data_IF_874028071565
#
_entry.id   IF_874028071565
#
_cell.length_a   1.000
_cell.length_b   1.000
_cell.length_c   1.000
_cell.angle_alpha   90.00
_cell.angle_beta   90.00
_cell.angle_gamma   90.00
#
_symmetry.space_group_name_H-M   'P 1'
#
loop_
_entity.id
_entity.type
_entity.pdbx_description
1 polymer ?
#
# COMPACT_ATOMS: atom_id res chain seq x y z
N UNK A 1 10.59 10.85 -21.92
CA UNK A 1 10.35 11.29 -20.54
C UNK A 1 9.44 11.73 -20.54
N UNK A 2 8.13 11.20 -19.81
CA UNK A 2 7.16 12.09 -19.77
C UNK A 2 6.97 12.11 -18.12
N UNK A 3 6.93 13.24 -17.54
CA UNK A 3 6.41 13.27 -15.74
C UNK A 3 5.58 12.88 -15.70
N UNK A 4 4.82 12.51 -14.87
CA UNK A 4 3.63 11.93 -14.44
C UNK A 4 2.50 12.78 -13.13
N UNK A 5 1.83 13.24 -12.75
CA UNK A 5 1.10 13.73 -12.03
C UNK A 5 0.98 12.95 -10.49
N UNK A 6 1.48 13.18 -9.09
CA UNK A 6 0.81 12.21 -8.13
C UNK A 6 -0.47 11.67 -8.18
N UNK A 7 -1.46 12.43 -8.84
CA UNK A 7 -2.93 12.16 -8.61
C UNK A 7 -2.97 11.37 -9.79
N UNK A 8 -2.57 10.81 -10.75
CA UNK A 8 -2.36 10.02 -11.60
C UNK A 8 -2.28 8.27 -10.59
N UNK A 9 -1.31 8.46 -9.84
CA UNK A 9 -1.54 7.46 -8.55
C UNK A 9 -2.85 6.80 -8.29
N UNK A 10 -3.27 5.79 -9.09
CA UNK A 10 -4.65 5.52 -8.48
C UNK A 10 -5.16 4.23 -7.40
N UNK A 11 -5.64 4.04 -6.21
CA UNK A 11 -5.43 3.08 -5.24
C UNK A 11 -7.36 2.88 -5.52
N UNK A 12 -7.53 1.63 -6.38
CA UNK A 12 -8.73 1.23 -6.38
C UNK A 12 -8.75 -0.47 -5.42
N UNK A 13 -9.95 -0.73 -4.44
CA UNK A 13 -10.17 -1.75 -4.08
C UNK A 13 -11.36 -2.58 -3.98
N UNK A 14 -11.75 -3.52 -4.03
CA UNK A 14 -13.03 -4.66 -3.92
C UNK A 14 -12.81 -5.40 -2.73
N UNK A 15 -14.10 -5.79 -1.76
CA UNK A 15 -14.44 -6.78 -1.29
C UNK A 15 -13.96 -8.15 -1.37
N UNK A 16 -14.47 -8.92 -2.28
CA UNK A 16 -14.57 -9.81 -3.06
C UNK A 16 -14.22 -9.59 -4.63
N UNK A 17 -13.66 -10.79 -5.14
CA UNK A 17 -13.69 -11.11 -6.60
C UNK A 17 -14.71 -10.96 -7.21
N UNK A 18 -15.98 -11.12 -6.35
CA UNK A 18 -17.13 -11.16 -7.36
C UNK A 18 -17.80 -9.68 -7.89
N UNK A 19 -16.97 -8.59 -7.12
CA UNK A 19 -17.52 -7.35 -7.21
C UNK A 19 -16.36 -6.25 -8.07
N UNK A 20 -16.47 -4.94 -8.95
CA UNK A 20 -15.72 -4.47 -9.07
C UNK A 20 -14.81 -3.95 -8.87
N UNK A 21 -13.90 -3.14 -8.89
CA UNK A 21 -12.27 -2.50 -8.16
C UNK A 21 -12.95 -0.92 -8.25
N UNK A 22 -13.34 -0.59 -6.91
CA UNK A 22 -14.16 0.47 -6.71
C UNK A 22 -12.53 1.79 -6.28
N UNK A 23 -12.70 3.31 -6.51
CA UNK A 23 -11.48 3.98 -6.39
C UNK A 23 -11.77 4.64 -5.06
N UNK A 24 -10.94 4.32 -4.27
CA UNK A 24 -10.25 4.91 -2.47
C UNK A 24 -10.60 6.51 -2.89
N UNK A 25 -11.90 6.90 -2.40
CA UNK A 25 -12.28 7.95 -2.06
C UNK A 25 -10.90 9.03 -1.25
N UNK A 26 -11.37 10.59 -1.52
CA UNK A 26 -10.87 11.47 -0.49
C UNK A 26 -9.29 11.27 -0.39
N UNK A 27 -8.22 10.48 -1.25
CA UNK A 27 -6.86 10.53 -0.73
C UNK A 27 -6.37 11.92 -1.15
N UNK A 28 -5.32 12.59 -0.58
CA UNK A 28 -4.63 13.82 -0.96
C UNK A 28 -3.46 13.38 -1.23
N UNK A 29 -2.85 12.10 -0.16
CA UNK A 29 -1.32 12.10 -0.65
C UNK A 29 -1.35 10.52 -0.24
N UNK A 30 -0.32 9.79 -1.15
CA UNK A 30 -0.41 8.58 -1.43
C UNK A 30 1.36 8.01 -1.66
N UNK A 31 1.77 7.47 -0.93
CA UNK A 31 2.98 6.26 -0.62
C UNK A 31 3.44 5.21 -1.58
N UNK A 32 3.97 4.23 -2.09
CA UNK A 32 3.90 3.12 -2.13
C UNK A 32 5.26 2.67 -2.09
N UNK A 33 5.67 2.00 -0.87
CA UNK A 33 7.16 1.46 -0.99
C UNK A 33 7.47 0.25 -0.94
N UNK A 34 8.68 -0.22 -1.81
CA UNK A 34 8.71 -1.63 -1.93
C UNK A 34 10.17 -2.18 -1.16
N UNK A 35 10.14 -2.97 -0.12
CA UNK A 35 11.39 -3.20 0.75
C UNK A 35 11.81 -4.95 0.10
N UNK A 36 12.93 -5.20 0.64
CA UNK A 36 13.42 -6.27 0.48
C UNK A 36 14.33 -6.75 1.94
N UNK A 37 14.49 -7.60 2.19
CA UNK A 37 15.41 -7.85 3.35
C UNK A 37 15.77 -9.51 2.80
N UNK A 38 16.93 -9.34 2.07
CA UNK A 38 17.87 -10.21 1.28
C UNK A 38 19.04 -10.80 2.85
N UNK A 39 19.05 -12.27 2.65
CA UNK A 39 19.58 -13.23 3.38
C UNK A 39 21.01 -12.71 3.50
N UNK A 40 22.34 -12.14 4.42
CA UNK A 40 22.99 -12.68 4.21
C UNK A 40 24.19 -14.07 4.26
N UNK A 41 24.88 -14.69 3.35
CA UNK A 41 25.18 -15.77 3.32
C UNK A 41 27.02 -15.21 3.85
N UNK A 42 27.70 -14.81 3.65
CA UNK A 42 28.65 -14.14 4.14
C UNK A 42 29.57 -15.04 4.74
N UNK A 43 30.97 -16.07 4.51
CA UNK A 43 31.66 -16.94 5.17
C UNK A 43 32.72 -16.33 5.17
N UNK A 44 34.01 -16.75 6.00
CA UNK A 44 35.45 -15.94 6.05
C UNK A 44 36.20 -16.49 4.96
N UNK A 45 35.90 -17.93 3.85
CA UNK A 45 35.93 -18.50 2.68
C UNK A 45 35.20 -17.08 1.60
N UNK A 46 34.69 -16.12 1.82
CA UNK A 46 33.68 -15.51 0.39
C UNK A 46 34.72 -14.65 -0.37
N UNK A 47 35.12 -15.61 -1.63
CA UNK A 47 36.14 -15.21 -2.42
C UNK A 47 35.84 -13.30 -2.17
N UNK A 48 37.05 -12.28 -2.46
CA UNK A 48 37.33 -11.37 -2.45
C UNK A 48 36.76 -10.23 -1.69
N UNK A 49 36.47 -11.18 -0.46
CA UNK A 49 36.04 -10.51 1.19
C UNK A 49 34.77 -9.04 0.80
N UNK A 50 33.74 -9.47 -0.25
CA UNK A 50 32.81 -8.86 -0.77
C UNK A 50 31.36 -9.55 0.35
N UNK A 51 30.40 -8.87 0.93
CA UNK A 51 29.29 -9.79 1.39
C UNK A 51 28.73 -9.98 0.39
N UNK A 52 28.37 -11.68 0.86
CA UNK A 52 27.09 -12.38 -0.55
C UNK A 52 25.84 -12.43 -0.53
N UNK A 53 24.72 -12.54 -1.00
CA UNK A 53 23.34 -12.66 -0.18
C UNK A 53 22.94 -14.20 -1.33
N UNK A 54 22.30 -14.59 -0.34
CA UNK A 54 21.50 -15.65 -0.84
C UNK A 54 20.33 -15.33 -2.27
N UNK A 55 21.10 -15.80 -3.32
CA UNK A 55 19.93 -15.24 -4.54
C UNK A 55 18.55 -16.16 -4.42
N UNK A 56 17.36 -14.67 -4.41
CA UNK A 56 16.08 -15.34 -4.66
C UNK A 56 15.66 -15.55 -3.09
N UNK A 57 16.21 -15.50 -2.16
CA UNK A 57 16.14 -15.62 -0.83
C UNK A 57 15.64 -14.30 0.02
N UNK A 58 15.10 -14.13 1.10
CA UNK A 58 14.61 -13.08 1.61
C UNK A 58 12.78 -12.56 1.25
N UNK A 59 12.35 -12.00 2.57
CA UNK A 59 11.51 -11.62 2.33
C UNK A 59 11.25 -10.24 1.73
N UNK A 60 10.32 -10.28 0.70
CA UNK A 60 10.08 -9.02 -0.21
C UNK A 60 8.40 -8.06 0.70
N UNK A 61 8.45 -6.91 1.08
CA UNK A 61 7.36 -6.36 1.24
C UNK A 61 6.82 -5.61 0.43
N UNK A 62 5.28 -4.80 0.66
CA UNK A 62 5.15 -3.35 -0.09
C UNK A 62 4.20 -3.24 0.70
N UNK A 63 4.68 -1.95 1.21
CA UNK A 63 4.03 -0.98 2.32
C UNK A 63 3.33 0.40 1.33
N UNK A 64 1.85 0.44 1.47
CA UNK A 64 1.02 1.26 1.06
C UNK A 64 0.18 2.79 2.02
N UNK A 65 0.89 3.55 1.98
CA UNK A 65 0.38 4.50 2.87
C UNK A 65 -0.60 5.82 1.94
N UNK A 66 -1.86 5.52 3.11
CA UNK A 66 -2.60 7.16 1.87
C UNK A 66 -3.53 8.02 2.89
N UNK A 67 -2.95 9.07 2.34
CA UNK A 67 -3.78 9.88 3.71
C UNK A 67 -4.59 11.11 2.97
N UNK A 68 -5.57 11.42 3.60
CA UNK A 68 -7.54 12.03 2.91
C UNK A 68 -7.90 12.77 3.77
N UNK A 69 -8.94 13.04 3.12
CA UNK A 69 -10.15 13.64 3.70
C UNK A 69 -11.46 12.88 3.83
N UNK A 70 -12.36 12.62 4.89
CA UNK A 70 -13.41 11.95 5.04
C UNK A 70 -14.11 12.16 4.37
N UNK A 71 -14.88 11.04 3.37
CA UNK A 71 -15.48 11.74 2.30
C UNK A 71 -17.14 10.74 2.74
N UNK A 72 -16.95 10.10 3.73
CA UNK A 72 -17.84 8.63 3.88
C UNK A 72 -18.87 7.98 2.70
N UNK A 73 -17.68 7.74 1.94
CA UNK A 73 -17.77 6.97 0.81
C UNK A 73 -17.65 5.40 0.93
N UNK A 74 -18.36 4.66 -0.19
CA UNK A 74 -18.47 3.02 0.45
C UNK A 74 -17.34 2.30 0.45
N UNK A 75 -15.55 3.14 0.15
CA UNK A 75 -14.22 2.94 0.24
C UNK A 75 -14.08 2.86 1.88
N UNK A 76 -14.38 3.83 2.74
CA UNK A 76 -14.47 4.45 3.82
C UNK A 76 -14.98 2.98 5.06
N UNK A 77 -16.18 2.53 4.05
CA UNK A 77 -16.76 1.56 5.10
C UNK A 77 -15.96 0.21 4.76
N UNK A 78 -15.76 0.03 3.49
CA UNK A 78 -15.12 -1.42 3.66
C UNK A 78 -13.87 -1.03 4.39
N UNK A 79 -13.00 -0.04 4.39
CA UNK A 79 -11.94 -0.17 5.38
C UNK A 79 -11.84 -0.55 6.70
N UNK A 80 -13.19 0.55 7.15
CA UNK A 80 -13.52 -0.16 8.70
C UNK A 80 -14.18 -1.57 9.16
N UNK A 81 -14.51 -2.02 7.68
CA UNK A 81 -15.04 -3.13 8.37
C UNK A 81 -13.78 -4.36 7.95
N UNK A 82 -13.12 -4.29 7.46
CA UNK A 82 -11.94 -4.83 7.36
C UNK A 82 -10.81 -4.85 8.19
N UNK A 83 -10.61 -3.80 8.83
CA UNK A 83 -9.66 -3.71 9.86
C UNK A 83 -10.35 -4.27 11.14
N UNK A 84 -11.80 -4.37 11.67
CA UNK A 84 -12.38 -5.09 12.70
C UNK A 84 -12.50 -6.67 12.27
N UNK A 85 -12.45 -7.02 11.21
CA UNK A 85 -12.40 -8.45 11.33
C UNK A 85 -11.14 -9.04 10.83
N UNK A 86 -10.34 -8.43 10.86
CA UNK A 86 -8.65 -8.83 10.37
C UNK A 86 -8.67 -9.62 9.04
N UNK A 87 -9.37 -8.78 8.24
CA UNK A 87 -9.68 -9.50 7.08
C UNK A 87 -8.73 -8.80 6.16
N UNK A 88 -8.23 -9.31 4.73
CA UNK A 88 -7.79 -8.96 3.81
C UNK A 88 -8.21 -8.04 2.53
N UNK A 89 -7.94 -7.19 1.70
CA UNK A 89 -8.24 -6.53 0.75
C UNK A 89 -7.76 -7.06 -0.35
N UNK A 90 -8.52 -6.77 -1.63
CA UNK A 90 -7.96 -7.07 -2.96
C UNK A 90 -7.91 -5.76 -3.66
N UNK A 91 -6.74 -5.14 -3.68
CA UNK A 91 -6.05 -4.07 -4.47
C UNK A 91 -5.73 -4.15 -5.59
N UNK A 92 -6.22 -2.80 -6.21
CA UNK A 92 -5.28 -2.71 -7.69
C UNK A 92 -4.97 -1.58 -7.84
N UNK A 93 -3.16 -1.48 -7.30
CA UNK A 93 -2.49 -0.22 -7.87
C UNK A 93 -2.53 0.14 -9.03
N UNK A 94 -2.87 1.42 -9.57
CA UNK A 94 -1.73 1.78 -10.96
C UNK A 94 -1.08 3.12 -10.94
N UNK A 95 0.22 2.46 -11.08
CA UNK A 95 1.36 3.40 -11.73
C UNK A 95 1.61 3.80 -13.36
N UNK A 96 0.90 5.07 -13.36
CA UNK A 96 0.80 5.77 -14.74
C UNK A 96 2.31 5.25 -15.73
N UNK A 97 1.92 5.05 -16.34
CA UNK A 97 3.09 4.27 -17.50
C UNK A 97 4.24 3.71 -17.24
N UNK A 98 3.68 2.95 -15.76
CA UNK A 98 4.75 1.66 -15.08
C UNK A 98 3.74 0.51 -15.03
N UNK A 99 2.44 0.27 -15.06
CA UNK A 99 1.54 -0.64 -15.24
C UNK A 99 0.54 -0.58 -13.84
N UNK A 100 -0.12 -1.82 -13.38
CA UNK A 100 -1.20 -1.81 -12.45
C UNK A 100 -0.68 -2.96 -11.48
N UNK A 101 -0.17 -2.82 -10.50
CA UNK A 101 -0.20 -4.37 -9.39
C UNK A 101 -1.21 -4.56 -8.83
N UNK A 102 -1.19 -5.91 -8.59
CA UNK A 102 -2.51 -6.79 -8.07
C UNK A 102 -2.34 -7.44 -6.90
N UNK A 103 -3.09 -7.25 -5.92
CA UNK A 103 -2.44 -8.00 -4.64
C UNK A 103 -3.55 -8.19 -3.25
N UNK A 104 -3.25 -8.69 -2.39
CA UNK A 104 -3.66 -8.83 -1.28
C UNK A 104 -3.10 -7.94 -0.11
N UNK A 105 -3.83 -6.95 0.47
CA UNK A 105 -3.28 -6.35 1.79
C UNK A 105 -3.86 -6.32 3.23
N UNK A 106 -3.17 -6.29 4.10
CA UNK A 106 -4.23 -6.03 5.39
C UNK A 106 -3.71 -4.93 6.05
N UNK A 107 -4.76 -3.93 6.36
CA UNK A 107 -4.93 -2.83 7.28
C UNK A 107 -4.25 -2.93 8.59
N UNK A 108 -2.92 -2.29 8.76
CA UNK A 108 -1.80 -2.44 9.66
C UNK A 108 -2.42 -1.29 10.52
N UNK A 109 -2.45 0.11 9.90
CA UNK A 109 -3.26 0.99 10.02
C UNK A 109 -4.45 1.86 10.20
N UNK A 110 -5.51 1.91 10.92
CA UNK A 110 -6.26 3.44 10.27
C UNK A 110 -6.82 4.26 11.35
N UNK A 111 -6.58 5.20 10.87
CA UNK A 111 -6.71 6.47 11.46
C UNK A 111 -7.59 7.62 11.66
N UNK A 112 -8.56 8.10 12.26
CA UNK A 112 -9.47 9.31 11.66
C UNK A 112 -8.99 10.47 12.51
N UNK A 113 -8.87 11.35 12.16
CA UNK A 113 -7.91 13.00 12.60
C UNK A 113 -9.47 13.83 12.30
N UNK A 114 -9.87 15.04 13.37
CA UNK A 114 -10.99 15.75 13.66
C UNK A 114 -10.57 16.85 14.07
N UNK A 115 -10.06 18.01 13.46
CA UNK A 115 -10.01 19.18 14.35
C UNK A 115 -11.27 19.58 14.79
N UNK A 116 -11.00 20.59 16.24
CA UNK A 116 -12.27 20.92 16.35
C UNK A 116 -13.20 22.05 15.26
N UNK A 117 -12.27 23.09 14.46
CA UNK A 117 -12.54 23.71 12.99
C UNK A 117 -12.32 23.21 11.81
N UNK A 118 -11.41 22.41 11.94
CA UNK A 118 -11.12 21.69 10.50
C UNK A 118 -12.08 20.30 10.38
N UNK A 119 -11.33 20.63 8.58
CA UNK A 119 -12.07 19.15 7.91
C UNK A 119 -11.79 17.63 8.60
N UNK A 120 -12.72 17.04 8.47
CA UNK A 120 -11.79 15.18 9.24
C UNK A 120 -11.17 15.28 7.97
N UNK A 121 -10.25 14.06 8.64
CA UNK A 121 -9.15 13.55 7.89
C UNK A 121 -9.16 12.07 8.44
N UNK A 122 -8.70 11.12 7.30
CA UNK A 122 -8.06 9.96 7.45
C UNK A 122 -6.81 9.11 6.71
N UNK A 123 -6.37 8.18 7.85
CA UNK A 123 -4.68 7.86 7.60
C UNK A 123 -5.03 6.63 7.38
N UNK A 124 -4.42 5.58 6.34
CA UNK A 124 -4.11 4.35 6.66
C UNK A 124 -2.66 3.86 6.36
N UNK A 125 -2.08 2.59 6.71
CA UNK A 125 -1.35 1.87 6.34
C UNK A 125 -1.69 0.61 5.88
N UNK A 126 -1.26 0.17 4.88
CA UNK A 126 -1.57 -1.51 4.23
C UNK A 126 0.05 -2.16 3.81
#
# INVERSE_FOLDING_TARGET
>A
MTVQTGSALLLKMRKDSRFPYETVAGLRTQSLTFNANPIDTSSADSASRWRTFLAESGMRDMNLQGQGLFSNAASDLMFRELFFSGGHLNMEIILPSYGKILGQFAIAELQYLGDYDGEMSWRIEL
#
